data_IF_983689571823
#
_entry.id   IF_983689571823
#
_cell.length_a   1.000
_cell.length_b   1.000
_cell.length_c   1.000
_cell.angle_alpha   90.00
_cell.angle_beta   90.00
_cell.angle_gamma   90.00
#
_symmetry.space_group_name_H-M   'P 1'
#
loop_
_entity.id
_entity.type
_entity.pdbx_description
1 polymer ?
#
# COMPACT_ATOMS: atom_id res chain seq x y z
N UNK A 1 -5.99 -0.10 -27.92
CA UNK A 1 -6.13 1.28 -27.25
C UNK A 1 -7.18 0.95 -25.73
N UNK A 2 -7.09 0.51 -24.75
CA UNK A 2 -8.00 0.09 -24.23
C UNK A 2 -7.11 0.30 -22.26
N UNK A 3 -6.15 0.88 -22.18
CA UNK A 3 -4.92 1.17 -20.95
C UNK A 3 -5.25 2.16 -20.13
N UNK A 4 -5.46 3.37 -21.07
CA UNK A 4 -5.93 4.71 -20.70
C UNK A 4 -7.12 4.21 -19.39
N UNK A 5 -8.43 4.11 -20.04
CA UNK A 5 -9.22 3.84 -18.50
C UNK A 5 -9.32 3.30 -17.27
N UNK A 6 -8.51 2.22 -17.30
CA UNK A 6 -8.12 1.84 -15.73
C UNK A 6 -6.62 2.75 -14.85
N UNK A 7 -6.01 3.16 -15.79
CA UNK A 7 -5.56 4.37 -15.18
C UNK A 7 -6.07 5.51 -14.31
N UNK A 8 -6.56 5.67 -15.13
CA UNK A 8 -7.49 7.04 -14.72
C UNK A 8 -8.46 6.28 -13.89
N UNK A 9 -8.73 5.32 -14.06
CA UNK A 9 -10.15 4.78 -12.26
C UNK A 9 -9.05 4.44 -10.98
N UNK A 10 -8.07 4.41 -11.19
CA UNK A 10 -7.02 4.30 -10.41
C UNK A 10 -6.34 5.07 -9.52
N UNK A 11 -6.58 6.30 -10.35
CA UNK A 11 -6.00 7.56 -9.71
C UNK A 11 -6.91 8.25 -9.40
N UNK A 12 -8.20 8.33 -9.82
CA UNK A 12 -9.40 8.69 -8.83
C UNK A 12 -9.50 7.79 -7.67
N UNK A 13 -9.48 6.42 -7.32
CA UNK A 13 -9.77 6.15 -6.14
C UNK A 13 -8.38 6.32 -5.48
N UNK A 14 -7.14 6.56 -5.66
CA UNK A 14 -6.10 6.97 -5.14
C UNK A 14 -6.53 8.40 -4.70
N UNK A 15 -7.14 9.62 -5.37
CA UNK A 15 -7.83 10.43 -5.05
C UNK A 15 -8.07 10.93 -4.27
N UNK A 16 -9.03 9.82 -3.66
CA UNK A 16 -9.81 9.95 -2.63
C UNK A 16 -9.41 9.45 -1.50
N UNK A 17 -8.26 8.48 -1.33
CA UNK A 17 -7.59 8.01 -0.07
C UNK A 17 -7.19 9.11 0.87
N UNK A 18 -6.81 8.97 2.07
CA UNK A 18 -5.62 9.81 3.17
C UNK A 18 -4.57 9.83 2.31
N UNK A 19 -3.97 11.09 2.31
CA UNK A 19 -2.44 11.23 1.98
C UNK A 19 -1.13 10.19 2.36
N UNK A 20 -1.69 9.90 3.32
CA UNK A 20 -0.98 8.75 4.06
C UNK A 20 -0.84 7.84 3.10
N UNK A 21 -1.97 7.04 3.02
CA UNK A 21 -2.24 6.24 1.96
C UNK A 21 -2.05 6.28 0.32
N UNK A 22 -1.84 6.94 0.07
CA UNK A 22 -1.19 8.06 -1.38
C UNK A 22 0.28 7.62 -0.93
N UNK A 23 0.60 7.73 -0.04
CA UNK A 23 2.40 7.58 -0.07
C UNK A 23 2.61 6.12 0.46
N UNK A 24 2.32 5.66 0.74
CA UNK A 24 2.02 4.21 1.26
C UNK A 24 1.80 3.45 -0.15
N UNK A 25 1.17 3.34 -1.06
CA UNK A 25 0.58 3.20 -1.99
C UNK A 25 2.12 3.37 -3.25
N UNK A 26 2.36 4.73 -2.94
CA UNK A 26 3.44 5.31 -4.05
C UNK A 26 4.87 4.20 -3.81
N UNK A 27 5.11 4.47 -2.36
CA UNK A 27 6.43 3.57 -1.76
C UNK A 27 5.74 2.12 -2.43
N UNK A 28 5.61 1.12 -2.37
CA UNK A 28 4.64 0.02 -2.59
C UNK A 28 4.88 -0.45 -3.98
N UNK A 29 4.80 0.83 -5.20
CA UNK A 29 5.15 0.63 -6.29
C UNK A 29 6.51 -0.01 -6.90
N UNK A 30 7.91 1.08 -5.89
CA UNK A 30 8.94 0.39 -6.15
C UNK A 30 9.08 -0.97 -5.64
N UNK A 31 8.22 -1.55 -4.42
CA UNK A 31 8.97 -3.32 -4.00
C UNK A 31 8.07 -3.69 -3.40
N UNK A 32 8.40 -4.22 -2.53
CA UNK A 32 7.41 -5.24 -1.51
C UNK A 32 8.13 -4.60 -0.07
N UNK A 33 7.38 -4.63 0.90
CA UNK A 33 7.52 -3.68 2.02
C UNK A 33 7.46 -4.27 3.19
N UNK A 34 8.05 -4.30 4.31
CA UNK A 34 7.40 -4.73 5.45
C UNK A 34 6.55 -3.15 5.90
N UNK A 35 5.99 -3.15 7.01
CA UNK A 35 5.59 -2.49 8.00
C UNK A 35 6.34 -1.38 8.12
N UNK A 36 7.23 -1.99 9.04
CA UNK A 36 8.22 -1.23 10.19
C UNK A 36 9.54 -0.85 8.79
N UNK A 37 9.36 -0.99 7.24
CA UNK A 37 10.22 -0.24 6.32
C UNK A 37 9.50 0.90 5.84
N UNK A 38 8.26 0.62 6.05
CA UNK A 38 7.29 2.20 5.68
C UNK A 38 7.83 2.97 6.33
N UNK A 39 7.74 3.07 7.99
CA UNK A 39 7.45 3.75 8.96
C UNK A 39 8.65 4.33 9.19
N UNK A 40 9.78 3.94 9.19
CA UNK A 40 11.17 4.44 8.73
C UNK A 40 11.28 5.33 7.43
N UNK A 41 10.60 5.70 6.76
CA UNK A 41 10.90 5.99 5.29
C UNK A 41 9.64 7.17 5.07
N UNK A 42 8.36 7.21 6.14
CA UNK A 42 7.57 7.96 6.24
C UNK A 42 7.25 8.83 7.41
N UNK A 43 6.80 10.32 7.14
CA UNK A 43 6.72 11.07 8.60
C UNK A 43 5.10 10.67 9.28
N UNK A 44 4.83 9.55 9.39
CA UNK A 44 3.73 9.52 9.70
C UNK A 44 3.74 8.18 10.75
N UNK A 45 2.76 8.12 11.92
CA UNK A 45 2.94 7.31 13.17
C UNK A 45 2.49 5.86 12.53
N UNK A 46 3.30 5.23 13.24
CA UNK A 46 2.54 3.64 12.98
C UNK A 46 1.14 2.97 12.67
N UNK A 47 0.21 3.80 13.60
CA UNK A 47 -1.17 3.86 13.60
C UNK A 47 -1.82 4.46 12.03
N UNK A 48 -1.07 5.45 11.92
CA UNK A 48 -1.50 6.11 10.71
C UNK A 48 -1.19 4.82 9.28
N UNK A 49 0.03 4.88 8.98
CA UNK A 49 0.51 3.60 8.09
C UNK A 49 -0.11 2.11 8.39
N UNK A 50 -0.27 1.93 9.65
CA UNK A 50 -1.43 0.54 9.75
C UNK A 50 -3.04 0.99 8.92
N UNK A 51 -3.17 1.78 9.66
CA UNK A 51 -4.59 2.10 9.02
C UNK A 51 -4.60 2.33 7.87
N UNK A 52 -3.69 2.73 6.88
CA UNK A 52 -3.56 3.30 5.44
C UNK A 52 -3.50 1.76 5.09
N UNK A 53 -2.24 1.09 5.02
CA UNK A 53 -2.10 -0.56 4.45
C UNK A 53 -3.81 -1.57 4.90
N UNK A 54 -4.38 -1.28 6.37
CA UNK A 54 -5.18 -2.00 6.09
C UNK A 54 -6.58 -1.75 5.03
N UNK A 55 -6.47 -0.04 4.61
CA UNK A 55 -7.84 0.41 3.87
C UNK A 55 -7.42 0.10 1.99
N UNK A 56 -6.09 0.14 1.92
CA UNK A 56 -5.80 -0.10 0.59
C UNK A 56 -6.08 -1.49 0.52
N UNK A 57 -5.59 -2.61 1.38
CA UNK A 57 -5.87 -3.67 1.21
C UNK A 57 -7.33 -4.30 1.38
N UNK A 58 -7.87 -3.68 2.18
CA UNK A 58 -9.36 -3.77 1.80
C UNK A 58 -10.12 -3.50 0.65
N UNK A 59 -9.74 -2.37 -0.42
CA UNK A 59 -9.79 -2.03 -1.60
C UNK A 59 -9.24 -2.41 -2.59
N UNK A 60 -8.43 -3.79 -2.49
CA UNK A 60 -7.61 -4.68 -3.51
C UNK A 60 -6.72 -3.95 -4.29
N UNK A 61 -5.97 -2.46 -3.69
CA UNK A 61 -5.13 -1.88 -4.46
C UNK A 61 -3.73 -2.91 -4.29
N UNK A 62 -3.60 -3.63 -2.68
CA UNK A 62 -1.98 -3.80 -2.50
C UNK A 62 -2.65 -5.12 -1.53
N UNK A 63 -1.42 -6.09 -1.95
CA UNK A 63 -1.36 -7.75 -1.54
C UNK A 63 -0.77 -7.44 -0.42
N UNK A 64 -0.99 -8.29 0.81
CA UNK A 64 -0.70 -9.08 1.89
C UNK A 64 -0.19 -10.15 1.78
N UNK A 65 1.50 -10.35 2.02
CA UNK A 65 2.37 -11.40 1.75
C UNK A 65 2.81 -11.99 2.84
N UNK A 66 2.47 -13.33 3.50
CA UNK A 66 3.55 -13.96 4.74
C UNK A 66 4.48 -14.23 4.42
N UNK A 67 5.31 -14.39 5.26
CA UNK A 67 6.58 -15.17 5.37
C UNK A 67 6.09 -16.55 5.25
N UNK A 68 6.75 -17.19 4.95
CA UNK A 68 6.59 -18.94 4.69
C UNK A 68 7.64 -19.51 5.95
N UNK A 69 8.57 -18.84 6.32
CA UNK A 69 9.72 -19.00 7.23
C UNK A 69 9.31 -18.53 8.56
N UNK A 70 8.65 -17.89 8.46
CA UNK A 70 8.27 -16.05 9.93
C UNK A 70 6.85 -15.93 9.67
N UNK A 71 5.80 -16.88 9.88
CA UNK A 71 4.38 -16.94 10.39
C UNK A 71 3.70 -15.17 10.82
N UNK A 72 4.94 -14.81 11.71
CA UNK A 72 4.76 -12.91 12.63
C UNK A 72 5.19 -12.14 11.57
N UNK A 73 6.26 -12.60 10.08
CA UNK A 73 6.42 -11.04 9.26
C UNK A 73 5.23 -11.69 8.23
N UNK A 74 4.87 -10.78 7.81
CA UNK A 74 4.25 -10.47 6.90
C UNK A 74 4.68 -8.85 5.87
N UNK A 75 4.52 -8.62 4.56
CA UNK A 75 5.13 -7.97 4.12
C UNK A 75 4.16 -7.52 2.48
N UNK A 76 3.93 -5.93 2.14
CA UNK A 76 3.01 -5.53 1.24
C UNK A 76 3.61 -5.17 -0.58
N UNK A 77 2.80 -5.63 -1.11
CA UNK A 77 3.24 -5.15 -2.75
C UNK A 77 1.85 -5.04 -3.30
N UNK A 78 2.33 -4.00 -4.25
CA UNK A 78 1.15 -3.39 -5.45
C UNK A 78 0.39 -4.72 -5.56
N UNK A 79 -0.53 -4.77 -6.31
CA UNK A 79 -1.42 -5.31 -6.80
C UNK A 79 -1.12 -5.33 -8.56
#
# INVERSE_FOLDING_TARGET
MMETKQETILDLQLATLAPCAQQVYLILKEGTHKPADLEKRMKYSSRSIRTALKTLHKIQLIEKICDFDDLRTYYYKTK
#
